data_IF_752203353369
#
_entry.id   IF_752203353369
#
_cell.length_a   1.000
_cell.length_b   1.000
_cell.length_c   1.000
_cell.angle_alpha   90.00
_cell.angle_beta   90.00
_cell.angle_gamma   90.00
#
_symmetry.space_group_name_H-M   'P 1'
#
loop_
_entity.id
_entity.type
_entity.pdbx_description
1 polymer ?
#
# COMPACT_ATOMS: atom_id res chain seq x y z
N UNK A 1 -10.07 -1.01 -12.67
CA UNK A 1 -10.47 -0.61 -11.10
C UNK A 1 -11.70 -0.74 -11.28
N UNK A 2 -12.67 -0.25 -11.98
CA UNK A 2 -14.35 0.11 -11.51
C UNK A 2 -14.59 -1.18 -11.27
N UNK A 3 -14.34 -2.29 -12.07
CA UNK A 3 -14.95 -3.35 -11.93
C UNK A 3 -14.53 -4.31 -10.12
N UNK A 4 -13.40 -3.86 -10.07
CA UNK A 4 -12.55 -4.59 -8.29
C UNK A 4 -12.18 -3.69 -7.47
N UNK A 5 -13.27 -2.52 -7.90
CA UNK A 5 -12.62 -1.67 -6.89
C UNK A 5 -11.30 -1.07 -6.38
N UNK A 6 -10.68 -1.49 -6.87
CA UNK A 6 -8.95 -1.34 -7.10
C UNK A 6 -8.38 0.49 -6.28
N UNK A 7 -7.89 0.57 -5.77
CA UNK A 7 -7.48 1.18 -5.03
C UNK A 7 -5.92 1.94 -6.00
N UNK A 8 -5.65 3.09 -6.04
CA UNK A 8 -4.09 3.86 -6.00
C UNK A 8 -4.15 4.60 -4.55
N UNK A 9 -2.85 4.38 -3.73
CA UNK A 9 -2.63 5.78 -2.88
C UNK A 9 -1.27 5.58 -2.72
N UNK A 10 -0.76 6.02 -1.58
CA UNK A 10 0.70 6.21 -1.14
C UNK A 10 1.51 7.06 -1.82
N UNK A 11 2.81 7.07 -2.08
CA UNK A 11 3.62 8.24 -2.85
C UNK A 11 3.02 8.39 -4.22
N UNK A 12 2.60 7.23 -5.14
CA UNK A 12 2.01 7.85 -6.30
C UNK A 12 0.86 8.67 -6.37
N UNK A 13 0.00 9.01 -5.12
CA UNK A 13 -1.26 9.41 -5.17
C UNK A 13 -0.68 10.59 -4.35
N UNK A 14 0.59 10.98 -3.84
CA UNK A 14 0.99 12.07 -3.70
C UNK A 14 1.78 13.09 -4.97
N UNK A 15 2.39 12.37 -5.50
CA UNK A 15 2.92 12.85 -7.03
C UNK A 15 2.22 13.93 -7.71
N UNK A 16 0.62 13.16 -7.82
CA UNK A 16 -0.05 13.55 -8.75
C UNK A 16 -0.35 15.08 -7.80
N UNK A 17 -0.97 14.84 -6.91
CA UNK A 17 -1.55 16.11 -6.14
C UNK A 17 -0.67 17.20 -5.94
N UNK A 18 0.84 17.00 -5.57
CA UNK A 18 1.92 18.16 -5.12
C UNK A 18 2.55 18.34 -6.72
N UNK A 19 2.14 17.46 -7.66
CA UNK A 19 2.98 17.80 -9.20
C UNK A 19 4.62 17.54 -8.58
N UNK A 20 4.80 17.14 -8.08
CA UNK A 20 6.30 16.59 -7.66
C UNK A 20 6.64 15.14 -7.45
N UNK A 21 7.72 14.99 -8.28
CA UNK A 21 8.05 13.79 -8.27
C UNK A 21 9.55 13.02 -7.25
N UNK A 22 8.62 12.37 -6.55
CA UNK A 22 9.45 11.83 -5.87
C UNK A 22 10.48 10.38 -5.68
N UNK A 23 10.06 10.24 -6.85
CA UNK A 23 9.94 8.56 -6.90
C UNK A 23 9.71 7.50 -6.61
N UNK A 24 9.49 6.34 -6.22
CA UNK A 24 9.25 4.93 -5.63
C UNK A 24 7.67 4.49 -6.81
N UNK A 25 7.13 3.88 -6.22
CA UNK A 25 6.27 2.36 -6.42
C UNK A 25 5.04 2.66 -6.55
N UNK A 26 3.96 2.24 -7.47
CA UNK A 26 2.77 2.40 -7.81
C UNK A 26 1.82 1.38 -6.36
N UNK A 27 1.24 1.59 -5.63
CA UNK A 27 0.90 1.28 -4.44
C UNK A 27 -0.10 0.86 -5.26
N UNK A 28 -0.98 -0.09 -5.10
CA UNK A 28 -2.72 -0.27 -5.46
C UNK A 28 -3.38 -1.42 -4.33
N UNK A 29 -4.47 -0.97 -4.30
CA UNK A 29 -5.03 -1.86 -2.76
C UNK A 29 -6.45 -2.56 -3.47
N UNK A 30 -6.40 -3.62 -2.94
CA UNK A 30 -7.89 -4.59 -3.77
C UNK A 30 -8.43 -4.98 -2.39
N UNK A 31 -9.87 -5.60 -2.19
CA UNK A 31 -10.03 -6.87 -1.31
C UNK A 31 -9.14 -8.11 -2.00
N UNK A 32 -9.04 -8.95 -1.13
CA UNK A 32 -8.77 -10.34 -1.14
C UNK A 32 -9.19 -10.92 -2.34
N UNK A 33 -10.42 -10.99 -2.43
CA UNK A 33 -11.52 -11.61 -3.24
C UNK A 33 -11.26 -11.45 -4.85
N UNK A 34 -10.84 -9.66 -4.99
CA UNK A 34 -10.05 -9.37 -6.47
C UNK A 34 -9.24 -9.54 -6.58
N UNK A 35 -8.12 -9.69 -6.08
CA UNK A 35 -6.57 -9.91 -6.00
C UNK A 35 -6.25 -10.98 -7.00
N UNK A 36 -6.61 -12.05 -7.20
CA UNK A 36 -6.77 -12.91 -8.47
C UNK A 36 -7.10 -11.88 -9.64
N UNK A 37 -7.88 -11.17 -10.31
CA UNK A 37 -8.32 -10.85 -11.21
C UNK A 37 -7.30 -9.58 -11.43
N UNK A 38 -7.27 -8.61 -10.40
CA UNK A 38 -6.15 -7.73 -10.62
C UNK A 38 -5.07 -7.87 -10.59
N UNK A 39 -3.93 -9.39 -10.16
CA UNK A 39 -2.54 -9.91 -10.39
C UNK A 39 -2.73 -10.16 -12.02
N UNK A 40 -3.53 -10.97 -12.01
CA UNK A 40 -3.78 -11.43 -13.75
C UNK A 40 -3.80 -10.39 -15.07
N UNK A 41 -4.35 -9.73 -14.51
CA UNK A 41 -4.65 -7.93 -14.88
C UNK A 41 -3.15 -7.80 -15.19
N UNK A 42 -2.13 -7.48 -13.97
CA UNK A 42 -0.85 -6.89 -14.31
C UNK A 42 -0.15 -7.70 -14.99
N UNK A 43 -0.31 -9.45 -15.18
CA UNK A 43 0.76 -10.41 -15.98
C UNK A 43 0.23 -10.07 -17.15
N UNK A 44 -0.91 -9.94 -17.88
CA UNK A 44 -1.65 -9.74 -19.34
C UNK A 44 -0.63 -8.58 -19.35
N UNK A 45 -0.53 -7.73 -18.66
CA UNK A 45 0.14 -6.57 -19.28
C UNK A 45 1.21 -6.38 -19.41
N UNK A 46 2.14 -7.20 -19.31
CA UNK A 46 3.59 -7.37 -19.21
C UNK A 46 4.63 -7.05 -18.19
N UNK A 47 3.60 -6.77 -16.82
CA UNK A 47 4.15 -7.85 -15.20
C UNK A 47 5.24 -8.57 -15.16
N UNK A 48 6.19 -8.55 -14.72
CA UNK A 48 6.46 -10.23 -13.89
C UNK A 48 5.92 -10.50 -12.90
N UNK A 49 5.48 -11.27 -12.12
CA UNK A 49 5.25 -11.25 -10.42
C UNK A 49 6.45 -11.56 -9.77
N UNK A 50 6.99 -10.72 -9.18
CA UNK A 50 8.90 -10.94 -8.37
C UNK A 50 8.41 -11.52 -6.32
N UNK A 51 8.25 -12.91 -6.56
CA UNK A 51 8.14 -13.24 -5.05
C UNK A 51 9.26 -12.70 -4.00
N UNK A 52 8.18 -12.17 -2.95
CA UNK A 52 9.53 -11.80 -2.03
C UNK A 52 9.80 -13.55 -1.06
N UNK A 53 11.07 -13.33 -0.26
CA UNK A 53 10.79 -13.84 0.84
C UNK A 53 9.95 -14.64 1.24
N UNK A 54 9.64 -15.82 1.07
CA UNK A 54 8.78 -16.71 1.85
C UNK A 54 7.20 -16.67 1.35
N UNK A 55 6.81 -16.31 -0.14
CA UNK A 55 5.97 -16.44 -1.02
C UNK A 55 6.61 -17.70 -1.95
N UNK A 56 5.51 -18.25 -2.58
CA UNK A 56 5.74 -19.37 -3.97
C UNK A 56 5.78 -18.01 -4.77
N UNK A 57 6.94 -19.31 -5.38
CA UNK A 57 7.52 -18.64 -6.79
C UNK A 57 6.28 -18.09 -7.91
N UNK A 58 4.92 -18.62 -8.45
CA UNK A 58 4.01 -18.40 -8.88
C UNK A 58 2.72 -17.60 -8.59
N UNK A 59 2.56 -16.67 -8.97
CA UNK A 59 1.65 -15.88 -8.24
C UNK A 59 0.00 -16.94 -8.23
N UNK A 60 -0.63 -17.40 -8.52
CA UNK A 60 -1.58 -18.18 -8.19
C UNK A 60 -1.00 -19.44 -6.99
N UNK A 61 -0.27 -19.94 -7.37
CA UNK A 61 -0.02 -20.86 -6.11
C UNK A 61 0.52 -19.59 -4.59
N UNK A 62 0.64 -18.66 -4.99
CA UNK A 62 0.94 -17.90 -3.16
C UNK A 62 -0.54 -17.50 -3.31
N UNK A 63 -1.78 -16.47 -4.29
CA UNK A 63 -2.92 -16.65 -3.67
C UNK A 63 -3.32 -17.53 -3.19
N UNK A 64 -3.39 -19.36 -3.45
CA UNK A 64 -4.29 -20.26 -2.75
C UNK A 64 -3.54 -20.46 -1.64
N UNK A 65 -2.33 -20.21 -1.16
CA UNK A 65 -1.75 -20.56 -0.33
C UNK A 65 -2.09 -19.51 0.80
N UNK A 66 -2.44 -17.97 0.30
CA UNK A 66 -2.90 -17.08 1.26
C UNK A 66 -4.32 -17.57 1.60
N UNK A 67 -5.38 -17.58 0.75
CA UNK A 67 -6.33 -18.28 0.46
C UNK A 67 -6.76 -18.98 1.34
N UNK A 68 -5.65 -20.61 1.84
CA UNK A 68 -5.98 -21.35 2.74
C UNK A 68 -5.29 -20.93 3.93
N UNK A 69 -4.52 -20.47 4.10
CA UNK A 69 -4.28 -19.61 5.76
C UNK A 69 -4.89 -18.85 5.87
N UNK A 70 -6.13 -17.86 5.15
CA UNK A 70 -7.10 -17.32 5.80
C UNK A 70 -8.53 -17.83 6.20
N UNK A 71 -8.53 -19.43 5.23
CA UNK A 71 -9.95 -20.51 5.79
C UNK A 71 -9.43 -20.72 7.02
N UNK A 72 -8.17 -20.93 7.21
CA UNK A 72 -7.73 -21.55 8.83
C UNK A 72 -7.95 -20.64 9.53
N UNK A 73 -7.50 -19.49 9.34
CA UNK A 73 -7.28 -18.46 10.98
C UNK A 73 -7.80 -16.91 9.51
N UNK A 74 -9.09 -16.76 10.59
CA UNK A 74 -9.85 -15.67 9.96
C UNK A 74 -8.61 -14.23 9.59
N UNK A 75 -8.65 -13.63 9.19
CA UNK A 75 -7.74 -11.95 9.11
C UNK A 75 -6.01 -12.27 9.97
N UNK A 76 -5.95 -13.78 9.09
CA UNK A 76 -4.15 -13.46 9.50
C UNK A 76 -3.15 -12.91 8.00
N UNK A 77 -2.42 -12.42 8.45
CA UNK A 77 -1.71 -11.91 7.87
C UNK A 77 -0.38 -12.77 6.72
N UNK A 78 -0.38 -12.91 5.89
CA UNK A 78 0.06 -13.71 5.14
C UNK A 78 1.16 -12.77 4.74
N UNK A 79 2.03 -11.99 4.63
CA UNK A 79 3.04 -10.67 3.97
C UNK A 79 4.24 -11.41 4.69
N UNK A 80 5.28 -11.39 3.60
CA UNK A 80 6.60 -11.86 3.67
C UNK A 80 7.42 -10.66 5.45
N UNK A 81 8.54 -11.01 5.89
CA UNK A 81 9.16 -10.54 6.65
C UNK A 81 9.55 -9.31 6.23
N UNK A 82 10.50 -8.86 5.13
CA UNK A 82 10.53 -7.74 4.86
C UNK A 82 9.79 -6.66 4.40
N UNK A 83 8.61 -7.13 4.69
CA UNK A 83 7.35 -5.71 4.55
C UNK A 83 7.42 -5.14 5.69
N UNK A 84 7.69 -3.67 5.70
CA UNK A 84 7.67 -2.77 6.63
C UNK A 84 6.70 -2.44 7.22
N UNK A 85 4.99 -3.09 6.67
CA UNK A 85 3.98 -3.70 6.57
C UNK A 85 3.69 -4.25 8.01
N UNK A 86 4.49 -5.19 8.67
CA UNK A 86 4.02 -5.25 9.84
C UNK A 86 3.99 -4.63 11.33
N UNK A 87 4.48 -4.08 10.70
CA UNK A 87 4.85 -2.92 12.27
C UNK A 87 3.60 -1.80 12.63
N UNK A 88 2.97 -1.09 11.44
CA UNK A 88 2.10 -0.99 10.81
C UNK A 88 0.97 -1.80 11.55
N UNK A 89 -0.17 -0.93 12.50
CA UNK A 89 -1.23 -1.63 13.46
C UNK A 89 -2.26 -2.35 12.28
N UNK A 90 -1.66 -2.70 10.87
CA UNK A 90 -2.26 -2.81 9.62
C UNK A 90 -3.23 -3.99 9.53
N UNK A 91 -4.33 -4.33 10.63
CA UNK A 91 -4.51 -5.69 10.81
C UNK A 91 -5.67 -5.70 9.62
N UNK A 92 -5.49 -5.44 8.88
CA UNK A 92 -7.01 -5.41 7.40
C UNK A 92 -5.83 -5.97 6.53
N UNK A 93 -4.58 -6.06 6.26
CA UNK A 93 -3.59 -6.49 5.28
C UNK A 93 -3.77 -8.24 5.30
N UNK A 94 -4.53 -8.50 3.69
CA UNK A 94 -4.07 -10.29 4.16
C UNK A 94 -2.77 -10.34 3.18
N UNK A 95 -2.50 -10.14 2.00
CA UNK A 95 -1.05 -10.10 1.59
C UNK A 95 -0.44 -8.84 0.92
N UNK A 96 0.81 -8.88 0.13
CA UNK A 96 1.48 -8.11 -0.48
C UNK A 96 1.98 -9.12 -1.63
N UNK A 97 1.44 -8.63 -2.82
CA UNK A 97 2.94 -8.95 -4.11
C UNK A 97 3.38 -7.66 -4.50
N UNK A 98 4.48 -8.31 -5.05
CA UNK A 98 5.23 -7.21 -5.99
C UNK A 98 5.32 -7.83 -7.55
N UNK A 99 4.91 -7.21 -8.47
CA UNK A 99 5.03 -7.08 -9.83
C UNK A 99 6.03 -5.84 -10.55
N UNK A 100 6.59 -6.68 -11.36
CA UNK A 100 7.77 -5.61 -12.24
C UNK A 100 7.69 -5.94 -13.85
N UNK A 101 8.06 -4.15 -13.98
CA UNK A 101 8.11 -4.33 -15.52
C UNK A 101 9.38 -3.32 -15.94
N UNK A 102 10.70 -3.75 -16.28
CA UNK A 102 11.55 -2.84 -16.39
C UNK A 102 11.85 -2.42 -14.65
N UNK A 103 12.28 -1.08 -14.61
CA UNK A 103 12.69 -0.18 -13.43
C UNK A 103 11.21 -0.10 -12.70
N UNK A 104 10.18 -0.39 -13.53
CA UNK A 104 8.28 0.00 -12.64
C UNK A 104 8.43 -0.85 -11.82
N UNK A 105 8.29 -0.80 -10.80
CA UNK A 105 7.42 -1.68 -9.68
C UNK A 105 6.03 -1.31 -9.00
N UNK A 106 5.26 -2.38 -9.13
CA UNK A 106 3.49 -2.66 -8.84
C UNK A 106 3.68 -3.10 -7.43
N UNK A 107 3.10 -2.55 -6.42
CA UNK A 107 2.67 -3.41 -5.01
C UNK A 107 0.94 -3.75 -5.43
N UNK A 108 0.93 -5.10 -5.10
CA UNK A 108 -0.65 -5.09 -4.66
C UNK A 108 -1.11 -5.64 -3.39
N UNK A 109 -1.74 -5.15 -2.67
CA UNK A 109 -1.99 -4.96 -1.15
C UNK A 109 -3.36 -5.81 -1.46
N UNK A 110 -3.56 -6.67 -0.75
CA UNK A 110 -4.95 -7.30 -0.48
C UNK A 110 -5.52 -7.19 0.98
N UNK A 111 -6.67 -6.71 0.47
CA UNK A 111 -7.42 -6.60 2.28
C UNK A 111 -8.43 -7.56 2.63
N UNK A 112 -8.51 -8.18 4.28
CA UNK A 112 -9.44 -8.64 4.28
C UNK A 112 -10.57 -7.89 4.59
N UNK A 113 -10.46 -6.66 4.24
CA UNK A 113 -11.76 -5.87 4.38
C UNK A 113 -11.82 -4.64 3.62
N UNK A 114 -12.53 -3.57 3.48
CA UNK A 114 -12.08 -2.57 2.38
C UNK A 114 -10.67 -2.19 2.70
N UNK A 115 -10.15 -1.85 1.51
CA UNK A 115 -8.73 -0.97 1.14
C UNK A 115 -9.30 0.40 1.81
N UNK A 116 -9.93 1.17 2.06
CA UNK A 116 -9.96 2.40 2.40
C UNK A 116 -9.52 2.36 3.89
N UNK A 117 -10.35 1.55 4.48
CA UNK A 117 -9.49 0.99 6.05
C UNK A 117 -8.23 0.87 5.76
N UNK A 118 -7.83 0.49 5.36
CA UNK A 118 -5.95 0.07 5.61
C UNK A 118 -5.52 1.32 4.98
N UNK A 119 -6.29 2.41 3.99
CA UNK A 119 -5.47 3.34 4.00
C UNK A 119 -5.31 4.49 5.21
N UNK A 120 -6.63 4.27 5.84
CA UNK A 120 -7.20 5.49 6.73
C UNK A 120 -6.08 5.27 7.87
N UNK A 121 -6.09 3.85 8.08
CA UNK A 121 -4.88 3.22 9.24
C UNK A 121 -3.47 3.50 9.05
N UNK A 122 -2.82 4.07 8.00
CA UNK A 122 -1.67 4.83 7.86
C UNK A 122 -1.32 5.81 8.88
N UNK A 123 0.14 5.79 9.44
CA UNK A 123 0.45 6.79 10.63
C UNK A 123 0.70 8.23 10.47
N UNK A 124 0.57 8.83 8.73
CA UNK A 124 0.89 9.87 8.36
C UNK A 124 -0.14 10.43 7.61
N UNK A 125 -0.57 11.11 7.85
CA UNK A 125 -1.51 12.01 6.74
C UNK A 125 -1.25 11.91 5.54
N UNK A 126 0.07 12.86 5.39
CA UNK A 126 0.04 12.43 3.46
C UNK A 126 0.35 11.63 2.71
N UNK A 127 0.14 10.25 3.52
CA UNK A 127 0.13 9.47 2.20
C UNK A 127 -1.29 8.81 2.06
N UNK A 128 -2.48 9.18 2.73
CA UNK A 128 -3.64 9.01 2.77
C UNK A 128 -4.70 9.67 1.84
N UNK A 129 -4.05 9.92 0.68
CA UNK A 129 -4.77 10.35 -0.52
C UNK A 129 -5.11 8.88 -1.79
N UNK A 130 -6.22 9.32 -2.12
CA UNK A 130 -6.62 8.49 -2.69
C UNK A 130 -7.49 8.50 -4.53
N UNK A 131 -6.93 7.76 -5.70
CA UNK A 131 -7.49 7.79 -6.85
C UNK A 131 -8.29 6.47 -6.75
N UNK A 132 -9.71 6.81 -7.24
CA UNK A 132 -10.48 5.73 -7.46
C UNK A 132 -10.32 5.63 -9.30
N UNK A 133 -11.66 4.77 -9.45
CA UNK A 133 -11.52 4.55 -11.14
C UNK A 133 -12.27 6.13 -11.69
N UNK A 134 -12.65 7.14 -11.45
CA UNK A 134 -13.22 7.90 -11.86
C UNK A 134 -13.16 8.86 -10.88
N UNK A 135 -12.14 9.48 -9.77
CA UNK A 135 -12.12 10.35 -8.95
C UNK A 135 -10.76 10.30 -8.21
N UNK A 136 -10.15 11.86 -7.79
CA UNK A 136 -8.73 11.61 -6.79
C UNK A 136 -9.25 12.58 -5.69
N UNK A 137 -8.96 11.63 -4.61
CA UNK A 137 -9.68 12.21 -3.56
C UNK A 137 -8.18 12.71 -2.71
N UNK A 138 -7.94 14.07 -2.05
CA UNK A 138 -7.12 14.45 -0.93
C UNK A 138 -7.28 14.73 0.08
N UNK A 139 -7.77 13.68 1.15
CA UNK A 139 -8.31 13.95 2.25
C UNK A 139 -7.86 14.83 3.30
N UNK A 140 -6.44 15.80 3.08
CA UNK A 140 -5.65 16.78 4.03
C UNK A 140 -5.34 17.82 3.13
N UNK A 141 -5.90 18.54 2.19
CA UNK A 141 -5.58 19.10 0.97
C UNK A 141 -5.11 19.94 1.67
N UNK A 142 -4.96 20.78 2.77
CA UNK A 142 -4.51 21.85 2.96
C UNK A 142 -2.80 21.61 3.71
N UNK A 143 -3.13 20.30 4.23
CA UNK A 143 -1.49 19.79 5.11
C UNK A 143 -0.67 19.47 3.98
N UNK A 144 -1.53 18.64 2.92
CA UNK A 144 -0.67 18.09 2.06
C UNK A 144 0.09 19.31 1.15
N UNK A 145 -1.23 20.23 0.37
CA UNK A 145 -0.63 20.92 -0.59
C UNK A 145 -0.19 22.24 -0.33
N UNK A 146 -0.96 22.94 0.67
CA UNK A 146 -0.30 24.10 1.34
C UNK A 146 0.92 24.08 2.16
N UNK A 147 1.10 23.77 2.93
CA UNK A 147 1.54 23.46 4.19
C UNK A 147 2.97 22.62 4.00
N UNK A 148 2.61 21.56 3.14
CA UNK A 148 3.67 20.35 3.09
C UNK A 148 3.78 19.56 4.41
N UNK A 149 3.02 19.40 5.35
CA UNK A 149 2.87 18.89 6.60
C UNK A 149 2.45 17.62 6.20
N UNK A 150 2.94 16.94 7.04
CA UNK A 150 2.70 15.24 7.71
C UNK A 150 1.58 15.76 9.58
N UNK A 151 0.54 15.41 9.77
CA UNK A 151 0.17 14.61 10.85
C UNK A 151 0.86 13.13 10.86
N UNK A 152 1.70 12.92 12.09
CA UNK A 152 1.37 11.55 12.48
C UNK A 152 0.22 10.91 13.17
N UNK A 153 -0.73 10.13 13.02
CA UNK A 153 -1.42 9.52 13.55
C UNK A 153 -1.98 8.14 14.21
N UNK A 154 -2.11 7.94 15.19
CA UNK A 154 -1.94 6.48 15.80
C UNK A 154 -0.83 5.54 16.33
N UNK A 155 0.18 6.58 16.63
CA UNK A 155 1.96 5.91 17.36
C UNK A 155 1.96 6.32 18.47
N UNK A 156 2.37 5.47 19.30
CA UNK A 156 3.33 5.11 20.29
C UNK A 156 4.28 5.53 20.44
N UNK A 157 4.71 6.44 21.35
CA UNK A 157 6.43 6.82 21.61
C UNK A 157 6.90 6.16 22.40
N UNK A 158 8.38 5.46 22.18
CA UNK A 158 8.72 6.27 21.20
C UNK A 158 8.73 5.29 19.65
N UNK A 159 8.86 6.07 18.50
CA UNK A 159 8.81 5.20 17.60
C UNK A 159 9.35 3.98 17.16
N UNK A 160 9.12 3.22 16.43
CA UNK A 160 10.15 2.09 16.22
C UNK A 160 11.56 2.58 15.24
N UNK A 161 12.17 1.74 15.30
CA UNK A 161 13.08 2.41 13.49
C UNK A 161 12.89 2.07 12.34
N UNK A 162 11.71 1.18 11.70
CA UNK A 162 10.66 1.04 11.11
C UNK A 162 9.36 2.65 10.71
N UNK A 163 9.28 2.66 12.00
CA UNK A 163 7.97 3.71 11.61
C UNK A 163 9.03 4.81 11.46
N UNK A 164 10.55 5.54 12.53
CA UNK A 164 11.06 6.63 11.98
C UNK A 164 11.76 6.49 10.45
N UNK A 165 11.76 5.52 10.07
CA UNK A 165 12.34 5.18 8.61
C UNK A 165 11.48 5.81 7.30
N UNK A 166 9.90 5.34 7.91
CA UNK A 166 8.67 5.61 6.98
C UNK A 166 8.70 7.52 7.04
N UNK A 167 8.62 7.85 8.27
CA UNK A 167 8.71 9.08 8.79
C UNK A 167 9.39 10.22 7.91
N UNK A 168 10.92 9.57 8.35
CA UNK A 168 12.12 10.19 7.92
C UNK A 168 11.93 10.36 5.93
N UNK A 169 11.56 9.09 5.37
CA UNK A 169 10.87 9.19 3.55
C UNK A 169 10.34 10.52 3.50
N UNK A 170 9.21 10.69 4.56
CA UNK A 170 8.91 11.89 3.88
C UNK A 170 9.29 13.32 4.54
N UNK A 171 10.02 13.20 5.57
CA UNK A 171 10.43 14.70 5.73
C UNK A 171 11.72 14.92 4.75
N UNK A 172 12.26 13.99 4.04
CA UNK A 172 13.50 13.84 3.21
C UNK A 172 12.72 14.10 2.14
N UNK A 173 11.56 13.96 1.80
CA UNK A 173 10.71 14.60 0.62
C UNK A 173 10.20 16.20 0.92
N UNK A 174 10.53 16.95 2.01
CA UNK A 174 10.24 18.26 2.07
C UNK A 174 8.92 18.04 3.02
N UNK A 175 8.81 17.41 3.74
CA UNK A 175 7.62 17.32 4.93
C UNK A 175 7.90 17.65 6.00
N UNK A 176 6.88 18.79 6.80
CA UNK A 176 7.40 19.12 8.05
C UNK A 176 6.35 17.77 8.75
N UNK A 177 6.80 17.04 10.17
CA UNK A 177 5.88 16.17 11.28
C UNK A 177 5.65 16.94 12.57
N UNK A 178 4.14 16.82 12.34
CA UNK A 178 3.97 17.13 13.44
C UNK A 178 3.27 16.15 14.33
N UNK A 179 3.10 15.78 15.59
CA UNK A 179 2.74 14.72 16.21
C UNK A 179 1.12 15.44 17.05
#
# INVERSE_FOLDING_TARGET
QAATGLLVSGSTALHFFTRTFYGGDLDTYCQFSYSNTVGHWYLAHGYSFAPAEGQMNDFNADVNRVKAAIEEEPFVVAIPVETDIREYKLNNIAAVWNFNQGSQQIQLIATHMSPLHTIFSFHSTCVMNIFTHNAAYCLFPQLTLERKTTLLVDLEYPLTEIQMNAVKKYIDRGFDVVH
#
